data_IF_273009929643
#
_entry.id   IF_273009929643
#
_cell.length_a   1.000
_cell.length_b   1.000
_cell.length_c   1.000
_cell.angle_alpha   90.00
_cell.angle_beta   90.00
_cell.angle_gamma   90.00
#
_symmetry.space_group_name_H-M   'P 1'
#
loop_
_entity.id
_entity.type
_entity.pdbx_description
1 polymer ?
#
# COMPACT_ATOMS: atom_id res chain seq x y z
N UNK A 1 1.70 8.72 -31.53
CA UNK A 1 2.02 8.99 -29.95
C UNK A 1 0.90 9.16 -28.70
N UNK A 2 1.11 7.42 -28.31
CA UNK A 2 0.50 7.34 -26.95
C UNK A 2 0.53 8.48 -26.02
N UNK A 3 -0.15 8.90 -25.92
CA UNK A 3 -0.45 10.49 -24.99
C UNK A 3 -0.56 9.62 -23.68
N UNK A 4 0.28 8.72 -23.36
CA UNK A 4 0.65 8.10 -21.75
C UNK A 4 0.04 9.14 -20.78
N UNK A 5 -0.76 10.60 -21.10
CA UNK A 5 -1.25 11.31 -19.96
C UNK A 5 -2.62 10.84 -19.95
N UNK A 6 -2.80 9.84 -18.94
CA UNK A 6 -3.90 9.90 -18.74
C UNK A 6 -4.57 10.71 -17.90
N UNK A 7 -4.10 11.29 -16.92
CA UNK A 7 -4.60 12.33 -15.55
C UNK A 7 -4.00 14.04 -16.22
N UNK A 8 -5.06 14.81 -16.13
CA UNK A 8 -4.77 16.32 -15.76
C UNK A 8 -3.52 16.23 -14.68
N UNK A 9 -2.99 17.61 -14.45
CA UNK A 9 -2.31 17.81 -13.62
C UNK A 9 -2.61 18.11 -12.13
N UNK A 10 -3.70 18.40 -11.89
CA UNK A 10 -4.96 18.44 -10.78
C UNK A 10 -4.29 16.74 -10.15
N UNK A 11 -4.91 16.28 -10.92
CA UNK A 11 -5.20 14.71 -10.30
C UNK A 11 -4.23 14.07 -9.84
N UNK A 12 -3.20 14.42 -11.16
CA UNK A 12 -1.95 13.84 -10.98
C UNK A 12 -1.33 13.84 -9.45
N UNK A 13 -1.09 15.62 -9.22
CA UNK A 13 -1.31 16.12 -7.59
C UNK A 13 -1.68 15.20 -6.66
N UNK A 14 -2.74 14.94 -6.48
CA UNK A 14 -3.77 14.42 -5.99
C UNK A 14 -3.62 12.72 -5.61
N UNK A 15 -3.12 12.07 -6.64
CA UNK A 15 -2.68 10.51 -7.05
C UNK A 15 -1.26 10.95 -5.92
N UNK A 16 -0.36 11.96 -6.21
CA UNK A 16 1.00 12.05 -5.40
C UNK A 16 0.79 11.34 -3.96
N UNK A 17 0.49 12.79 -3.52
CA UNK A 17 -0.46 13.18 -2.46
C UNK A 17 -0.86 11.53 -1.42
N UNK A 18 -1.84 11.10 -1.94
CA UNK A 18 -2.48 9.68 -1.48
C UNK A 18 -1.57 8.92 -1.86
N UNK A 19 -0.39 8.22 -2.81
CA UNK A 19 0.59 7.52 -2.75
C UNK A 19 0.89 7.45 -1.60
N UNK A 20 1.83 9.12 -1.86
CA UNK A 20 3.16 9.23 -0.75
C UNK A 20 2.43 8.29 0.70
N UNK A 21 0.95 9.00 1.13
CA UNK A 21 0.68 8.69 2.80
C UNK A 21 -0.08 7.24 2.45
N UNK A 22 0.13 6.92 1.74
CA UNK A 22 0.01 5.01 1.65
C UNK A 22 0.32 4.40 1.53
N UNK A 23 1.51 5.12 1.16
CA UNK A 23 2.88 4.15 1.06
C UNK A 23 3.56 3.74 2.78
N UNK A 24 3.20 5.64 3.25
CA UNK A 24 4.01 5.68 4.99
C UNK A 24 2.99 4.28 5.41
N UNK A 25 1.81 4.77 5.39
CA UNK A 25 0.76 3.70 6.55
C UNK A 25 1.10 2.63 6.22
N UNK A 26 0.84 1.64 5.19
CA UNK A 26 1.43 0.66 4.82
C UNK A 26 1.99 0.15 4.97
N UNK A 27 3.94 0.65 4.90
CA UNK A 27 5.11 -0.03 5.89
C UNK A 27 5.13 -0.38 6.87
N UNK A 28 4.29 0.76 7.71
CA UNK A 28 4.35 0.92 9.00
C UNK A 28 3.63 -0.16 9.27
N UNK A 29 2.24 -0.56 8.82
CA UNK A 29 1.49 -1.24 9.45
C UNK A 29 2.19 -2.42 9.09
N UNK A 30 2.88 -3.10 7.95
CA UNK A 30 3.48 -4.47 7.98
C UNK A 30 4.89 -4.82 8.82
N UNK A 31 5.45 -3.50 8.95
CA UNK A 31 6.49 -3.59 10.37
C UNK A 31 5.96 -4.03 11.65
N UNK A 32 4.35 -3.39 11.71
CA UNK A 32 4.20 -3.84 13.08
C UNK A 32 3.58 -5.07 13.75
N UNK A 33 2.83 -5.30 12.06
CA UNK A 33 2.18 -7.11 12.00
C UNK A 33 3.62 -7.87 11.79
N UNK A 34 4.57 -7.49 11.07
CA UNK A 34 5.38 -8.86 10.85
C UNK A 34 6.65 -8.60 12.72
N UNK A 35 6.56 -7.55 13.85
CA UNK A 35 6.72 -7.72 14.90
C UNK A 35 5.72 -8.41 15.76
N UNK A 36 4.46 -8.33 15.34
CA UNK A 36 3.38 -9.52 15.98
C UNK A 36 3.20 -8.56 16.89
N UNK A 37 2.98 -7.04 16.74
CA UNK A 37 2.03 -6.18 17.58
C UNK A 37 0.80 -6.63 18.10
N UNK A 38 0.43 -6.50 19.22
CA UNK A 38 -0.77 -6.86 20.44
C UNK A 38 -1.65 -5.78 20.25
N UNK A 39 -0.98 -4.69 19.47
CA UNK A 39 -2.02 -3.44 18.90
C UNK A 39 -3.32 -4.15 17.61
N UNK A 40 -2.51 -4.57 17.29
CA UNK A 40 -3.28 -4.71 15.68
C UNK A 40 -4.22 -6.16 15.77
N UNK A 41 -4.80 -6.69 16.73
CA UNK A 41 -4.70 -8.24 16.79
C UNK A 41 -6.36 -8.15 16.15
N UNK A 42 -7.11 -7.05 16.15
CA UNK A 42 -8.30 -6.62 15.64
C UNK A 42 -8.59 -6.99 14.09
N UNK A 43 -7.01 -6.38 13.49
CA UNK A 43 -6.92 -6.68 11.86
C UNK A 43 -6.92 -8.02 11.62
N UNK A 44 -6.35 -8.62 12.46
CA UNK A 44 -6.44 -9.99 11.87
C UNK A 44 -7.64 -10.73 12.18
N UNK A 45 -7.75 -11.47 10.89
CA UNK A 45 -9.01 -12.21 10.72
C UNK A 45 -8.62 -13.77 11.53
N UNK A 46 -9.41 -13.93 12.84
CA UNK A 46 -9.26 -14.26 13.57
C UNK A 46 -10.37 -15.37 13.33
N UNK A 47 -10.82 -16.68 13.40
CA UNK A 47 -11.95 -17.41 13.55
C UNK A 47 -11.91 -18.04 14.43
N UNK A 48 -12.94 -18.65 15.49
CA UNK A 48 -13.07 -18.90 16.34
C UNK A 48 -12.52 -20.54 16.57
N UNK A 49 -12.58 -21.12 15.37
CA UNK A 49 -12.08 -22.59 15.33
C UNK A 49 -10.29 -22.34 15.47
N UNK A 50 -9.84 -21.23 14.66
CA UNK A 50 -8.54 -21.12 15.22
C UNK A 50 -7.79 -21.02 17.21
N UNK A 51 -9.32 -20.40 17.75
CA UNK A 51 -8.76 -20.10 18.62
C UNK A 51 -8.95 -21.41 19.68
N UNK A 52 -10.47 -22.16 19.74
CA UNK A 52 -10.94 -22.94 20.29
C UNK A 52 -10.51 -24.41 19.77
N UNK A 53 -9.82 -24.73 18.79
CA UNK A 53 -10.44 -25.88 18.12
C UNK A 53 -8.27 -26.70 18.16
N UNK A 54 -7.30 -25.84 17.38
CA UNK A 54 -6.29 -25.77 17.37
C UNK A 54 -5.21 -26.66 18.38
N UNK A 55 -4.71 -27.44 18.48
CA UNK A 55 -3.38 -27.95 19.13
C UNK A 55 -2.41 -27.73 19.48
N UNK A 56 -1.87 -26.44 18.66
CA UNK A 56 -0.77 -25.49 18.03
C UNK A 56 -1.38 -24.02 17.80
N UNK A 57 -1.76 -23.82 19.24
CA UNK A 57 -2.48 -22.26 18.75
C UNK A 57 -1.42 -21.00 18.08
N UNK A 58 -0.58 -21.10 18.70
CA UNK A 58 0.50 -19.81 18.57
C UNK A 58 1.18 -19.95 16.91
N UNK A 59 1.13 -21.19 16.64
CA UNK A 59 1.83 -21.50 15.19
C UNK A 59 0.80 -21.02 14.05
N UNK A 60 -0.46 -20.97 13.54
CA UNK A 60 -1.56 -20.43 13.22
C UNK A 60 -1.66 -19.20 13.23
N UNK A 61 -1.67 -18.67 14.22
CA UNK A 61 -1.47 -17.22 14.47
C UNK A 61 -0.25 -16.52 14.50
N UNK A 62 0.28 -16.87 14.45
CA UNK A 62 2.22 -16.42 13.83
C UNK A 62 1.63 -16.34 11.74
N UNK A 63 1.28 -17.54 11.39
CA UNK A 63 1.12 -17.49 10.02
C UNK A 63 0.02 -16.48 9.10
N UNK A 64 -0.99 -16.19 9.98
CA UNK A 64 -1.98 -15.18 9.88
C UNK A 64 -1.25 -13.97 9.85
N UNK A 65 -0.81 -13.71 10.91
CA UNK A 65 0.18 -12.34 11.06
C UNK A 65 0.65 -11.48 9.89
N UNK A 66 1.81 -13.05 9.68
CA UNK A 66 2.62 -12.71 8.50
C UNK A 66 2.16 -12.91 7.08
N UNK A 67 1.02 -13.47 6.76
CA UNK A 67 -0.01 -13.45 5.45
C UNK A 67 -0.85 -11.55 5.36
N UNK A 68 -1.28 -11.14 6.48
CA UNK A 68 -1.58 -9.38 6.80
C UNK A 68 -0.65 -9.04 6.04
N UNK A 69 0.94 -8.66 7.08
CA UNK A 69 2.05 -8.24 6.80
C UNK A 69 2.79 -8.66 5.47
N UNK A 70 2.46 -9.47 4.97
CA UNK A 70 3.06 -9.40 3.21
C UNK A 70 1.67 -8.11 2.32
N UNK A 71 0.44 -8.75 2.73
CA UNK A 71 -0.88 -8.13 1.75
C UNK A 71 0.09 -6.35 1.93
N UNK A 72 0.09 -6.10 3.34
CA UNK A 72 0.36 -4.95 3.33
C UNK A 72 1.89 -4.11 2.32
N UNK A 73 2.68 -5.22 2.90
CA UNK A 73 3.71 -4.78 1.76
C UNK A 73 3.57 -4.86 0.15
N UNK A 74 2.77 -5.76 0.00
CA UNK A 74 2.66 -5.56 -1.42
C UNK A 74 1.99 -4.55 -2.45
N UNK A 75 0.40 -4.03 -1.00
CA UNK A 75 -0.03 -2.92 -1.54
C UNK A 75 0.70 -1.35 -1.05
N UNK A 76 1.59 -1.51 -0.16
CA UNK A 76 2.84 -0.53 -0.24
C UNK A 76 3.28 -0.18 -1.82
N UNK A 77 4.29 -1.23 -2.40
CA UNK A 77 4.79 -1.09 -3.65
C UNK A 77 3.77 -1.00 -4.89
N UNK A 78 2.36 -1.08 -4.41
CA UNK A 78 1.55 -0.81 -5.68
C UNK A 78 1.47 0.76 -5.30
N UNK A 79 1.14 1.40 -4.28
CA UNK A 79 1.30 2.44 -4.22
C UNK A 79 2.63 3.15 -4.17
N UNK A 80 3.66 2.36 -4.68
CA UNK A 80 5.13 3.00 -4.82
C UNK A 80 4.85 3.60 -6.75
N UNK A 81 4.46 2.28 -7.11
CA UNK A 81 4.18 2.10 -8.96
C UNK A 81 3.30 3.21 -9.26
N UNK A 82 2.08 3.27 -8.47
CA UNK A 82 1.03 4.28 -8.73
C UNK A 82 1.94 5.76 -8.70
N UNK A 83 2.22 6.12 -7.47
CA UNK A 83 2.74 7.35 -7.20
C UNK A 83 4.09 7.52 -8.14
N UNK A 84 4.93 6.42 -8.43
CA UNK A 84 6.01 7.10 -9.71
C UNK A 84 5.52 7.17 -10.55
N UNK A 85 4.45 6.42 -11.26
CA UNK A 85 3.43 7.04 -12.21
C UNK A 85 2.96 8.01 -12.37
N UNK A 86 1.98 8.87 -11.55
CA UNK A 86 1.75 10.05 -11.14
C UNK A 86 2.97 10.69 -11.47
N UNK A 87 3.48 10.86 -10.27
CA UNK A 87 4.73 12.03 -10.93
C UNK A 87 5.67 11.81 -12.25
N UNK A 88 5.57 10.73 -12.94
CA UNK A 88 6.19 10.57 -13.98
C UNK A 88 5.24 11.73 -15.19
N UNK A 89 3.73 11.35 -14.98
CA UNK A 89 2.83 12.20 -15.24
C UNK A 89 2.53 13.68 -15.25
N UNK A 90 2.88 14.62 -13.97
CA UNK A 90 3.26 15.20 -13.64
C UNK A 90 4.53 16.23 -14.26
N UNK A 91 5.36 15.23 -14.67
CA UNK A 91 6.53 15.55 -15.41
C UNK A 91 6.24 15.75 -16.92
N UNK A 92 5.40 15.03 -17.29
CA UNK A 92 5.03 14.95 -18.82
C UNK A 92 4.57 16.17 -19.10
N UNK A 93 3.32 16.45 -18.29
CA UNK A 93 2.02 17.90 -17.80
C UNK A 93 3.33 19.05 -17.71
N UNK A 94 3.93 19.21 -17.20
CA UNK A 94 4.77 20.42 -16.96
C UNK A 94 5.68 20.54 -18.48
N UNK A 95 6.09 19.33 -19.15
CA UNK A 95 6.89 19.64 -20.45
C UNK A 95 5.92 20.01 -21.68
N UNK A 96 4.28 19.55 -21.45
CA UNK A 96 3.94 20.02 -22.48
C UNK A 96 3.37 21.71 -22.30
N UNK A 97 3.14 21.94 -21.24
CA UNK A 97 3.21 23.41 -21.03
C UNK A 97 4.34 24.04 -21.39
N UNK A 98 5.51 23.99 -21.53
CA UNK A 98 6.81 24.91 -22.59
C UNK A 98 6.33 25.11 -23.40
N UNK A 99 5.80 23.41 -24.25
CA UNK A 99 5.47 23.73 -25.84
C UNK A 99 4.71 24.65 -26.23
N UNK A 100 3.74 25.10 -25.73
CA UNK A 100 2.39 25.73 -25.96
C UNK A 100 2.65 27.37 -25.69
N UNK A 101 3.78 27.53 -25.83
CA UNK A 101 4.74 29.33 -25.55
C UNK A 101 5.77 29.46 -26.09
#
# INVERSE_FOLDING_TARGET
>A
MVSLLCCGPKLAACGIVISVWGVIMLILLGVFFNVHSAVLIEDVPFTEEDIFEDPNPPAKMYRLYEQVSYNCFIAAAIYIVLGGFSFCQVRLNKRKEYMVR
#
